data_IF_089108196720
#
_entry.id   IF_089108196720
#
_cell.length_a   1.000
_cell.length_b   1.000
_cell.length_c   1.000
_cell.angle_alpha   90.00
_cell.angle_beta   90.00
_cell.angle_gamma   90.00
#
_symmetry.space_group_name_H-M   'P 1'
#
loop_
_entity.id
_entity.type
_entity.pdbx_description
1 polymer ?
#
# COMPACT_ATOMS: atom_id res chain seq x y z
N UNK A 1 -39.06 19.49 39.65
CA UNK A 1 -39.28 19.20 38.35
C UNK A 1 -37.99 19.71 38.01
N UNK A 2 -37.16 18.69 37.09
CA UNK A 2 -36.03 19.18 35.70
C UNK A 2 -34.85 19.89 36.28
N UNK A 3 -33.57 19.22 36.28
CA UNK A 3 -33.04 18.65 35.42
C UNK A 3 -31.40 18.41 35.40
N UNK A 4 -31.44 17.15 35.91
CA UNK A 4 -29.46 16.91 35.72
C UNK A 4 -29.45 17.38 33.89
N UNK A 5 -28.01 18.06 34.29
CA UNK A 5 -27.45 18.26 33.04
C UNK A 5 -25.96 17.54 33.16
N UNK A 6 -25.45 16.61 33.48
CA UNK A 6 -24.10 15.72 32.94
C UNK A 6 -23.93 15.82 31.30
N UNK A 7 -23.22 16.30 30.53
CA UNK A 7 -22.01 16.16 29.90
C UNK A 7 -21.10 17.56 29.60
N UNK A 8 -20.09 17.15 30.24
CA UNK A 8 -19.02 17.86 28.69
C UNK A 8 -18.26 16.49 28.70
N UNK A 9 -18.36 16.19 27.19
CA UNK A 9 -17.85 14.97 26.47
C UNK A 9 -16.18 15.64 26.66
N UNK A 10 -15.34 14.47 26.61
CA UNK A 10 -13.58 14.81 26.59
C UNK A 10 -13.58 14.36 25.05
N UNK A 11 -13.62 15.42 24.39
CA UNK A 11 -13.75 15.31 22.85
C UNK A 11 -11.62 15.36 22.80
N UNK A 12 -11.14 14.40 23.37
CA UNK A 12 -10.20 13.59 23.13
C UNK A 12 -10.13 12.86 21.32
N UNK A 13 -9.88 13.96 20.36
CA UNK A 13 -10.03 13.80 19.14
C UNK A 13 -8.62 12.99 19.06
N UNK A 14 -8.64 11.19 19.17
CA UNK A 14 -7.86 10.35 19.49
C UNK A 14 -7.61 10.10 17.58
N UNK A 15 -6.72 11.01 17.08
CA UNK A 15 -6.69 11.01 15.78
C UNK A 15 -5.73 9.24 15.95
N UNK A 16 -6.11 7.91 15.74
CA UNK A 16 -5.35 7.00 15.83
C UNK A 16 -4.81 7.03 14.54
N UNK A 17 -3.78 7.35 14.11
CA UNK A 17 -2.88 6.98 13.30
C UNK A 17 -2.87 5.31 13.10
N UNK A 18 -3.73 4.75 12.24
CA UNK A 18 -3.73 3.20 11.75
C UNK A 18 -2.91 3.31 11.51
N UNK A 19 -1.95 2.53 12.67
CA UNK A 19 -0.60 1.82 12.26
C UNK A 19 -0.49 0.96 11.43
N UNK A 20 -0.47 1.31 9.97
CA UNK A 20 -0.66 -0.14 9.35
C UNK A 20 0.87 -0.89 9.62
N UNK A 21 0.30 -1.81 10.13
CA UNK A 21 1.28 -2.87 9.86
C UNK A 21 1.43 -3.78 8.85
N UNK A 22 3.02 -3.22 8.90
CA UNK A 22 4.03 -3.88 7.91
C UNK A 22 3.99 -5.51 8.17
N UNK A 23 3.60 -6.13 6.82
CA UNK A 23 3.91 -7.76 6.85
C UNK A 23 5.26 -8.23 7.34
N UNK A 24 5.10 -9.16 7.80
CA UNK A 24 6.83 -9.63 8.08
C UNK A 24 7.88 -10.13 6.93
N UNK A 25 7.41 -10.05 5.51
CA UNK A 25 8.48 -9.89 4.66
C UNK A 25 8.98 -8.64 3.98
N UNK A 26 8.05 -8.15 4.51
CA UNK A 26 8.45 -6.52 4.17
C UNK A 26 8.89 -6.05 4.96
N UNK A 27 8.89 -6.24 6.32
CA UNK A 27 9.41 -5.75 7.64
C UNK A 27 10.90 -5.89 7.82
N UNK A 28 11.31 -6.58 6.67
CA UNK A 28 13.27 -7.27 7.05
C UNK A 28 13.81 -5.72 6.62
N UNK A 29 15.24 -5.28 6.83
CA UNK A 29 15.86 -3.90 6.33
C UNK A 29 15.96 -3.56 5.05
N UNK A 30 16.11 -5.07 3.95
CA UNK A 30 15.37 -4.66 2.65
C UNK A 30 14.32 -4.44 2.19
N UNK A 31 13.24 -5.01 2.63
CA UNK A 31 11.99 -4.88 2.66
C UNK A 31 11.72 -3.35 3.04
N UNK A 32 11.77 -2.71 4.29
CA UNK A 32 11.78 -1.23 4.67
C UNK A 32 12.39 0.18 3.95
N UNK A 33 14.20 -0.59 3.54
CA UNK A 33 14.86 0.07 2.78
C UNK A 33 14.20 -0.11 1.36
N UNK A 34 13.32 -1.09 0.40
CA UNK A 34 12.27 -0.60 -0.75
C UNK A 34 11.26 0.08 -0.28
N UNK A 35 10.31 0.09 0.49
CA UNK A 35 9.38 0.86 0.91
C UNK A 35 9.69 2.18 0.96
N UNK A 36 10.51 2.70 1.98
CA UNK A 36 11.50 4.11 1.53
C UNK A 36 11.59 4.63 0.26
N UNK A 37 12.57 3.87 -0.72
CA UNK A 37 12.94 4.06 -1.78
C UNK A 37 11.67 4.31 -2.72
N UNK A 38 10.50 3.91 -2.93
CA UNK A 38 8.96 3.78 -3.16
C UNK A 38 8.61 5.18 -2.65
N UNK A 39 8.57 5.38 -1.56
CA UNK A 39 8.42 6.83 -0.91
C UNK A 39 8.84 8.23 -1.26
N UNK A 40 10.28 8.06 -1.52
CA UNK A 40 10.98 8.95 -1.59
C UNK A 40 10.65 9.11 -3.74
N UNK A 41 10.23 7.88 -3.98
CA UNK A 41 9.91 8.54 -5.59
C UNK A 41 8.20 8.90 -6.10
N UNK A 42 7.46 8.55 -4.86
CA UNK A 42 6.06 9.09 -4.74
C UNK A 42 5.33 8.39 -5.15
N UNK A 43 5.59 7.46 -4.74
CA UNK A 43 4.85 6.14 -5.54
C UNK A 43 4.14 5.38 -4.55
N UNK A 44 4.65 5.77 -2.79
CA UNK A 44 3.73 5.46 -2.09
C UNK A 44 4.03 6.62 -1.09
N UNK A 45 2.68 6.51 -0.33
CA UNK A 45 2.19 8.14 0.90
C UNK A 45 3.24 7.68 2.11
N UNK A 46 3.39 8.48 3.12
CA UNK A 46 4.04 8.29 4.19
C UNK A 46 3.47 7.04 5.01
N UNK A 47 2.40 6.38 4.86
CA UNK A 47 1.79 5.05 5.55
C UNK A 47 2.13 3.69 4.56
N UNK A 48 2.94 3.90 3.37
CA UNK A 48 3.89 2.86 2.71
C UNK A 48 2.06 2.82 2.04
N UNK A 49 0.94 3.19 1.48
CA UNK A 49 -0.05 3.26 0.97
C UNK A 49 0.16 3.44 -0.66
N UNK A 50 -0.60 2.99 -1.68
CA UNK A 50 0.17 3.32 -3.04
C UNK A 50 -0.61 4.47 -3.26
N UNK A 51 0.25 5.39 -4.10
CA UNK A 51 -0.35 6.78 -3.85
C UNK A 51 -1.83 6.56 -5.52
N UNK A 52 -3.25 7.35 -4.80
CA UNK A 52 -4.80 7.25 -4.96
C UNK A 52 -5.10 7.03 -6.18
N UNK A 53 -4.18 7.57 -7.17
CA UNK A 53 -4.40 7.79 -8.16
C UNK A 53 -3.97 6.60 -9.26
N UNK A 54 -3.19 5.49 -8.09
CA UNK A 54 -2.84 3.93 -9.39
C UNK A 54 -4.50 3.29 -9.49
N UNK A 55 -4.42 2.36 -10.51
CA UNK A 55 -5.09 1.62 -10.70
C UNK A 55 -4.68 0.49 -10.13
N UNK A 56 -5.76 -1.29 -9.96
CA UNK A 56 -5.44 -1.98 -9.53
C UNK A 56 -4.30 -2.66 -10.37
N UNK A 57 -4.09 -2.65 -11.51
CA UNK A 57 -2.84 -2.99 -11.87
C UNK A 57 -1.63 -2.46 -12.48
N UNK A 58 -1.59 -0.99 -12.41
CA UNK A 58 -0.30 -0.60 -11.72
C UNK A 58 0.12 -0.78 -10.59
N UNK A 59 -0.47 -0.90 -9.28
CA UNK A 59 -0.44 -1.67 -8.30
C UNK A 59 0.19 -2.64 -8.24
N UNK A 60 -0.36 -4.19 -9.06
CA UNK A 60 0.34 -5.29 -9.47
C UNK A 60 1.78 -5.10 -9.63
N UNK A 61 1.95 -3.96 -10.81
CA UNK A 61 3.37 -3.57 -11.24
C UNK A 61 4.41 -3.52 -10.02
N UNK A 62 3.75 -2.98 -8.65
CA UNK A 62 4.50 -2.27 -7.67
C UNK A 62 4.49 -3.89 -6.72
N UNK A 63 3.65 -4.66 -7.06
CA UNK A 63 4.12 -6.27 -6.13
C UNK A 63 5.15 -6.93 -6.68
N UNK A 64 4.96 -6.76 -8.14
CA UNK A 64 6.06 -7.66 -9.35
C UNK A 64 7.31 -7.25 -8.78
N UNK A 65 7.54 -6.04 -9.04
CA UNK A 65 8.92 -5.11 -8.42
C UNK A 65 9.30 -5.68 -7.36
N UNK A 66 8.80 -5.45 -6.45
CA UNK A 66 8.84 -5.39 -5.07
C UNK A 66 9.55 -7.04 -4.60
N UNK A 67 8.97 -8.28 -5.24
CA UNK A 67 8.75 -9.56 -5.54
C UNK A 67 10.63 -9.73 -6.15
N UNK A 68 10.24 -9.45 -7.37
CA UNK A 68 11.66 -9.01 -8.28
C UNK A 68 13.09 -8.81 -7.31
N UNK A 69 12.81 -7.39 -6.42
CA UNK A 69 14.33 -6.84 -6.14
C UNK A 69 14.27 -7.21 -4.77
N UNK A 70 13.68 -7.91 -3.88
CA UNK A 70 13.34 -8.38 -2.61
C UNK A 70 13.56 -9.82 -2.97
N UNK A 71 13.65 -10.53 -3.94
CA UNK A 71 13.58 -12.08 -4.46
C UNK A 71 12.96 -13.16 -3.35
N UNK A 72 11.62 -12.50 -3.09
CA UNK A 72 10.83 -13.09 -2.59
C UNK A 72 9.92 -14.43 -3.43
N UNK A 73 9.68 -15.20 -2.84
CA UNK A 73 8.46 -16.64 -3.44
C UNK A 73 7.22 -15.75 -4.07
N UNK A 74 6.82 -14.92 -3.19
CA UNK A 74 5.35 -14.12 -3.38
C UNK A 74 5.07 -13.14 -2.40
N UNK A 75 4.40 -12.12 -2.30
CA UNK A 75 4.22 -11.25 -1.59
C UNK A 75 2.98 -10.73 -2.25
N UNK A 76 2.01 -11.61 -3.05
CA UNK A 76 0.65 -10.60 -3.04
C UNK A 76 -0.08 -10.62 -1.73
N UNK A 77 0.12 -11.59 -0.56
CA UNK A 77 -0.89 -11.39 0.61
C UNK A 77 0.04 -10.81 1.10
N UNK A 78 1.19 -10.24 1.32
CA UNK A 78 1.72 -9.09 2.53
C UNK A 78 1.06 -7.32 1.71
N UNK A 79 1.19 -7.47 0.45
CA UNK A 79 0.65 -6.35 -0.06
C UNK A 79 -0.81 -5.94 -0.07
N UNK A 80 -1.41 -7.13 -0.05
CA UNK A 80 -3.22 -7.49 0.11
C UNK A 80 -3.39 -6.48 1.55
N UNK A 81 -2.35 -7.16 2.66
CA UNK A 81 -2.86 -6.71 3.96
C UNK A 81 -2.27 -5.50 4.05
N UNK A 82 -0.87 -4.71 3.70
CA UNK A 82 -0.34 -3.42 3.83
C UNK A 82 -1.61 -3.04 3.21
N UNK A 83 -2.26 -2.65 1.81
CA UNK A 83 -3.11 -1.89 1.08
C UNK A 83 -4.12 -2.05 1.09
N UNK A 84 -4.64 -2.94 2.31
CA UNK A 84 -6.25 -3.31 2.40
C UNK A 84 -6.72 -3.32 1.25
N UNK A 85 -6.48 -3.79 1.01
CA UNK A 85 -7.31 -4.85 -0.58
C UNK A 85 -6.77 -6.13 -0.84
N UNK A 86 -8.18 -6.91 -1.59
CA UNK A 86 -8.27 -8.54 -1.83
C UNK A 86 -7.62 -8.53 -2.04
N UNK A 87 -6.73 -9.59 -1.76
CA UNK A 87 -5.79 -10.26 -2.69
C UNK A 87 -5.80 -10.96 -4.03
N UNK A 88 -7.17 -11.21 -4.19
CA UNK A 88 -7.02 -11.97 -5.68
C UNK A 88 -7.49 -10.98 -6.48
N UNK A 89 -8.69 -9.62 -6.08
CA UNK A 89 -8.91 -8.46 -6.38
C UNK A 89 -7.43 -7.85 -7.02
N UNK A 90 -6.22 -7.58 -6.12
CA UNK A 90 -5.12 -7.52 -6.74
C UNK A 90 -4.51 -8.34 -7.74
N UNK A 91 -4.56 -9.10 -7.21
CA UNK A 91 -3.77 -10.17 -8.45
C UNK A 91 -4.68 -10.54 -9.63
N UNK A 92 -5.72 -10.15 -9.67
CA UNK A 92 -6.45 -10.48 -11.42
C UNK A 92 -6.35 -9.39 -11.71
N UNK A 93 -6.72 -8.12 -10.85
CA UNK A 93 -6.55 -6.79 -11.63
C UNK A 93 -4.92 -6.16 -12.46
N UNK A 94 -4.18 -6.82 -11.83
CA UNK A 94 -2.71 -7.52 -12.68
C UNK A 94 -2.97 -8.28 -13.77
N UNK A 95 -3.26 -8.99 -14.22
CA UNK A 95 -3.25 -10.07 -15.10
C UNK A 95 -4.14 -10.00 -16.30
N UNK A 96 -5.37 -8.69 -15.50
CA UNK A 96 -6.32 -8.25 -16.66
C UNK A 96 -5.30 -7.07 -17.63
N UNK A 97 -4.91 -6.58 -16.39
CA UNK A 97 -4.43 -5.18 -16.83
C UNK A 97 -3.39 -4.92 -17.36
N UNK A 98 -2.44 -5.62 -17.20
CA UNK A 98 -0.97 -5.79 -17.38
C UNK A 98 -0.65 -5.24 -19.08
N UNK A 99 -1.33 -5.57 -19.67
CA UNK A 99 -1.02 -5.59 -21.30
C UNK A 99 -1.63 -4.38 -21.42
N UNK A 100 -2.39 -3.43 -20.89
CA UNK A 100 -2.76 -2.37 -21.25
C UNK A 100 -1.70 -0.70 -21.08
N UNK A 101 -2.10 0.05 -22.31
CA UNK A 101 -0.91 0.99 -22.36
C UNK A 101 -0.50 1.85 -21.52
N UNK A 102 -1.58 2.18 -20.30
CA UNK A 102 -0.92 2.92 -19.31
C UNK A 102 -0.22 2.32 -18.52
N UNK A 103 -0.72 0.87 -18.18
CA UNK A 103 0.22 0.07 -17.49
C UNK A 103 1.54 -0.26 -17.63
N UNK A 104 1.76 -0.92 -18.84
CA UNK A 104 3.05 -1.24 -19.50
C UNK A 104 3.73 0.34 -19.51
N UNK A 105 3.18 1.68 -19.65
CA UNK A 105 4.41 3.37 -19.11
C UNK A 105 4.59 3.38 -17.83
N UNK A 106 3.20 2.81 -17.01
CA UNK A 106 3.51 3.24 -15.94
C UNK A 106 4.49 2.47 -14.93
N UNK A 107 4.71 0.45 -15.54
CA UNK A 107 5.88 -0.04 -15.21
C UNK A 107 7.41 0.05 -16.16
N UNK A 108 7.19 0.73 -17.03
CA UNK A 108 8.94 1.78 -17.56
C UNK A 108 9.32 2.87 -16.53
N UNK A 109 8.35 3.36 -16.12
CA UNK A 109 8.47 4.52 -15.17
C UNK A 109 9.01 4.39 -13.78
N UNK A 110 8.18 3.25 -13.42
CA UNK A 110 8.84 2.89 -12.02
C UNK A 110 10.16 1.49 -11.70
N UNK A 111 10.53 1.14 -13.32
CA UNK A 111 12.16 0.49 -13.40
C UNK A 111 13.05 1.15 -13.32
N UNK A 112 12.72 2.67 -13.12
CA UNK A 112 13.69 3.73 -13.02
C UNK A 112 14.06 3.73 -11.89
N UNK A 113 13.31 3.73 -10.78
CA UNK A 113 13.28 3.84 -9.43
C UNK A 113 14.25 2.77 -9.01
#
# INVERSE_FOLDING_TARGET
MVEENSNTDDKSKEEVAKVTVIPQELSTPQGIGWLHKMQDAGVLDENCQPASQLTVAQMGCLVMKAQFELNLSSCWKDFSLLWNINREKLRMGFVNGQNAKQTIEYNKKISKY
#
